data_IF_270401113778
#
_entry.id   IF_270401113778
#
_cell.length_a   1.000
_cell.length_b   1.000
_cell.length_c   1.000
_cell.angle_alpha   90.00
_cell.angle_beta   90.00
_cell.angle_gamma   90.00
#
_symmetry.space_group_name_H-M   'P 1'
#
loop_
_entity.id
_entity.type
_entity.pdbx_description
1 polymer ?
#
# COMPACT_ATOMS: atom_id res chain seq x y z
N UNK A 1 -9.51 -19.03 10.53
CA UNK A 1 -10.89 -20.51 10.58
C UNK A 1 -10.44 -21.27 11.54
N UNK A 2 -9.26 -21.81 11.78
CA UNK A 2 -9.32 -23.02 12.83
C UNK A 2 -9.75 -22.64 14.15
N UNK A 3 -9.17 -21.42 14.52
CA UNK A 3 -9.62 -20.90 15.95
C UNK A 3 -11.52 -20.67 16.00
N UNK A 4 -12.27 -20.99 14.71
CA UNK A 4 -13.39 -20.45 14.85
C UNK A 4 -14.13 -21.81 14.63
N UNK A 5 -13.48 -23.14 14.18
CA UNK A 5 -13.68 -24.08 14.00
C UNK A 5 -14.66 -24.23 13.01
N UNK A 6 -14.10 -23.55 11.54
CA UNK A 6 -14.55 -23.96 10.08
C UNK A 6 -13.60 -25.11 9.54
N UNK A 7 -12.82 -25.22 9.86
CA UNK A 7 -11.37 -25.80 8.94
C UNK A 7 -10.52 -26.59 10.23
N UNK A 8 -10.37 -27.80 10.07
CA UNK A 8 -9.70 -28.66 10.81
C UNK A 8 -8.24 -29.34 9.80
N UNK A 9 -7.56 -30.26 10.48
CA UNK A 9 -6.61 -31.07 10.11
C UNK A 9 -7.17 -32.51 9.67
N UNK A 10 -7.28 -32.97 9.03
CA UNK A 10 -7.10 -34.44 8.65
C UNK A 10 -6.19 -35.30 9.38
N UNK A 11 -5.86 -36.79 9.08
CA UNK A 11 -4.91 -37.72 9.80
C UNK A 11 -3.79 -37.72 8.66
N UNK A 12 -3.81 -36.90 7.22
CA UNK A 12 -2.47 -37.03 6.35
C UNK A 12 -1.99 -35.11 6.80
N UNK A 13 -2.72 -34.33 7.41
CA UNK A 13 -2.15 -33.13 7.92
C UNK A 13 -2.77 -32.11 6.71
N UNK A 14 -3.63 -32.56 5.78
CA UNK A 14 -4.23 -32.08 4.95
C UNK A 14 -5.19 -30.52 5.63
N UNK A 15 -5.92 -30.06 5.13
CA UNK A 15 -6.69 -28.60 5.54
C UNK A 15 -8.18 -29.44 4.98
N UNK A 16 -9.59 -29.68 6.05
CA UNK A 16 -10.66 -29.98 5.50
C UNK A 16 -11.42 -28.95 6.15
N UNK A 17 -12.42 -29.07 5.50
CA UNK A 17 -13.79 -28.06 6.14
C UNK A 17 -14.45 -29.29 7.23
N UNK A 18 -14.79 -28.40 8.32
CA UNK A 18 -15.19 -29.28 9.62
C UNK A 18 -17.07 -29.24 9.18
N UNK A 19 -17.79 -28.74 8.19
CA UNK A 19 -19.17 -28.61 7.47
C UNK A 19 -18.79 -28.93 6.23
N UNK A 20 -20.27 -29.32 5.55
CA UNK A 20 -20.21 -29.46 4.14
C UNK A 20 -20.47 -28.13 3.44
N UNK A 21 -20.54 -27.37 3.95
CA UNK A 21 -21.55 -25.79 3.01
C UNK A 21 -21.82 -24.94 4.37
N UNK A 22 -20.84 -23.80 4.37
CA UNK A 22 -20.66 -22.58 4.41
C UNK A 22 -21.07 -21.37 3.92
N UNK A 23 -21.24 -21.80 2.69
CA UNK A 23 -21.93 -20.37 1.86
C UNK A 23 -23.37 -20.24 1.87
N UNK A 24 -23.97 -20.88 2.40
CA UNK A 24 -25.31 -21.34 2.16
C UNK A 24 -25.62 -19.86 3.78
N UNK A 25 -24.68 -19.68 4.59
CA UNK A 25 -25.07 -19.34 5.95
C UNK A 25 -24.89 -17.61 5.75
N UNK A 26 -23.87 -17.51 4.06
CA UNK A 26 -23.56 -16.11 4.00
C UNK A 26 -24.59 -15.27 3.19
N UNK A 27 -24.82 -13.91 3.29
CA UNK A 27 -25.54 -13.22 2.59
C UNK A 27 -25.33 -13.30 0.83
N UNK A 28 -26.28 -13.24 0.16
CA UNK A 28 -26.41 -13.62 -1.36
C UNK A 28 -25.46 -12.83 -2.03
N UNK A 29 -24.83 -11.60 -1.88
CA UNK A 29 -24.17 -11.47 -2.65
C UNK A 29 -22.40 -11.80 -2.28
N UNK A 30 -22.07 -12.21 -1.23
CA UNK A 30 -21.07 -12.99 -1.28
C UNK A 30 -20.94 -14.52 -0.83
N UNK A 31 -22.39 -14.83 -1.50
CA UNK A 31 -22.25 -16.27 -2.07
C UNK A 31 -22.21 -15.99 -4.00
N UNK A 32 -22.52 -15.07 -4.23
CA UNK A 32 -22.09 -14.68 -5.83
C UNK A 32 -20.58 -14.93 -6.04
N UNK A 33 -20.32 -13.64 -5.05
CA UNK A 33 -18.62 -13.13 -4.94
C UNK A 33 -17.92 -14.49 -4.84
N UNK A 34 -18.44 -15.53 -3.80
CA UNK A 34 -17.29 -17.09 -3.32
C UNK A 34 -17.83 -17.89 -4.65
N UNK A 35 -18.82 -17.74 -5.49
CA UNK A 35 -19.19 -18.66 -6.37
C UNK A 35 -18.35 -18.68 -7.75
N UNK A 36 -18.40 -17.17 -7.98
CA UNK A 36 -17.17 -16.35 -8.95
C UNK A 36 -16.08 -17.12 -8.66
N UNK A 37 -15.35 -16.29 -7.89
CA UNK A 37 -14.55 -16.97 -7.76
C UNK A 37 -13.75 -18.23 -7.71
N UNK A 38 -14.70 -19.58 -7.02
CA UNK A 38 -14.32 -20.63 -7.54
C UNK A 38 -14.61 -20.93 -8.57
N UNK A 39 -15.41 -20.64 -9.34
CA UNK A 39 -15.57 -21.10 -10.35
C UNK A 39 -14.34 -20.36 -11.94
N UNK A 40 -13.77 -19.37 -11.20
CA UNK A 40 -12.47 -18.84 -11.97
C UNK A 40 -11.09 -19.63 -11.46
N UNK A 41 -11.58 -19.66 -10.01
CA UNK A 41 -9.82 -19.74 -9.71
C UNK A 41 -9.81 -21.70 -8.71
N UNK A 42 -10.70 -21.85 -8.68
CA UNK A 42 -10.85 -23.35 -7.59
C UNK A 42 -10.45 -24.15 -8.47
N UNK A 43 -9.98 -24.28 -9.74
CA UNK A 43 -9.64 -25.61 -10.09
C UNK A 43 -8.06 -25.24 -10.28
N UNK A 44 -7.53 -23.99 -10.35
CA UNK A 44 -5.96 -23.58 -10.39
C UNK A 44 -5.15 -24.26 -9.45
N UNK A 45 -4.12 -24.95 -9.94
CA UNK A 45 -3.40 -25.04 -8.81
C UNK A 45 -2.20 -24.11 -8.50
N UNK A 46 -1.57 -24.18 -7.62
CA UNK A 46 -0.62 -23.12 -7.15
C UNK A 46 0.13 -22.34 -8.02
N UNK A 47 0.73 -23.23 -8.69
CA UNK A 47 1.58 -22.69 -9.73
C UNK A 47 1.10 -21.45 -10.88
N UNK A 48 -0.67 -22.21 -11.37
CA UNK A 48 -0.86 -21.95 -12.23
C UNK A 48 -1.41 -20.40 -11.51
N UNK A 49 -1.90 -20.68 -10.35
CA UNK A 49 -2.56 -19.50 -10.09
C UNK A 49 -1.36 -18.30 -9.43
N UNK A 50 -0.14 -18.55 -9.15
CA UNK A 50 0.74 -17.62 -8.87
C UNK A 50 1.19 -16.98 -10.71
N UNK A 51 0.96 -18.13 -11.91
CA UNK A 51 1.82 -17.83 -12.84
C UNK A 51 0.53 -16.07 -13.63
N UNK A 52 -0.57 -16.75 -12.93
CA UNK A 52 -2.11 -15.90 -13.34
C UNK A 52 -1.48 -14.71 -12.24
N UNK A 53 -1.26 -14.58 -11.56
CA UNK A 53 -0.86 -13.30 -10.33
C UNK A 53 0.24 -12.70 -11.53
N UNK A 54 1.50 -13.19 -11.79
CA UNK A 54 2.30 -12.22 -12.21
C UNK A 54 2.01 -11.76 -13.99
N UNK A 55 0.98 -12.72 -14.68
CA UNK A 55 0.29 -12.10 -16.36
C UNK A 55 -0.51 -10.77 -15.78
N UNK A 56 -1.24 -11.09 -14.79
CA UNK A 56 -2.31 -9.62 -14.93
C UNK A 56 -1.25 -8.59 -13.81
N UNK A 57 -0.84 -8.74 -12.64
CA UNK A 57 0.44 -7.90 -12.16
C UNK A 57 2.16 -8.38 -12.30
N UNK A 58 2.30 -7.93 -13.53
CA UNK A 58 3.41 -8.24 -13.67
C UNK A 58 5.06 -7.49 -12.92
N UNK A 59 4.66 -6.40 -12.92
CA UNK A 59 5.72 -5.80 -11.49
C UNK A 59 5.71 -6.62 -10.33
N UNK A 60 5.19 -7.60 -9.62
CA UNK A 60 5.41 -8.85 -9.09
C UNK A 60 5.98 -9.42 -9.04
N UNK A 61 6.14 -9.83 -10.54
CA UNK A 61 7.58 -10.51 -10.89
C UNK A 61 8.55 -10.28 -11.00
N UNK A 62 9.07 -8.93 -11.27
CA UNK A 62 10.17 -8.09 -11.20
C UNK A 62 10.55 -8.61 -9.65
N UNK A 63 10.48 -8.57 -8.68
CA UNK A 63 10.72 -8.61 -7.22
C UNK A 63 10.43 -9.81 -6.59
N UNK A 64 10.08 -11.02 -7.49
CA UNK A 64 9.60 -12.19 -6.94
C UNK A 64 10.61 -13.29 -6.85
N UNK A 65 11.21 -13.65 -5.41
CA UNK A 65 12.26 -14.99 -6.17
C UNK A 65 11.43 -16.45 -6.95
N UNK A 66 10.67 -16.38 -6.98
CA UNK A 66 9.84 -17.48 -7.69
C UNK A 66 9.92 -17.58 -9.10
N UNK A 67 9.49 -15.83 -9.26
CA UNK A 67 9.10 -15.92 -11.26
C UNK A 67 10.08 -16.58 -12.23
N UNK A 68 11.15 -16.96 -12.25
CA UNK A 68 12.27 -17.46 -12.56
C UNK A 68 11.69 -18.70 -13.39
N UNK A 69 11.35 -19.09 -11.95
CA UNK A 69 11.00 -20.85 -12.17
C UNK A 69 9.56 -21.65 -12.66
N UNK A 70 8.71 -20.11 -13.04
CA UNK A 70 7.64 -20.24 -13.01
C UNK A 70 6.96 -19.65 -14.23
N UNK A 71 7.69 -18.49 -14.91
CA UNK A 71 7.96 -18.28 -16.08
C UNK A 71 8.69 -17.87 -17.22
N UNK A 72 7.69 -18.35 -18.23
CA UNK A 72 9.10 -18.40 -19.33
C UNK A 72 10.29 -17.10 -19.61
N UNK A 73 11.07 -17.37 -19.91
CA UNK A 73 12.28 -16.46 -20.41
C UNK A 73 11.71 -15.06 -21.17
N UNK A 74 11.00 -15.70 -22.23
CA UNK A 74 10.29 -14.51 -23.16
C UNK A 74 9.42 -13.46 -21.95
N UNK A 75 8.30 -14.17 -21.57
CA UNK A 75 7.85 -13.53 -20.10
C UNK A 75 8.59 -12.34 -19.48
N UNK A 76 9.56 -13.55 -18.90
CA UNK A 76 10.19 -12.43 -17.81
C UNK A 76 10.96 -11.48 -18.39
N UNK A 77 11.35 -11.73 -19.89
CA UNK A 77 11.94 -10.30 -20.72
C UNK A 77 11.28 -9.10 -21.30
N UNK A 78 10.13 -9.45 -21.37
CA UNK A 78 9.00 -8.57 -21.79
C UNK A 78 8.49 -7.54 -20.12
N UNK A 79 8.62 -8.55 -19.21
CA UNK A 79 8.24 -7.24 -17.69
C UNK A 79 9.69 -6.76 -17.76
N UNK A 80 10.51 -7.58 -17.52
CA UNK A 80 11.55 -6.65 -17.56
C UNK A 80 11.48 -5.10 -18.31
N UNK A 81 11.78 -5.89 -19.34
CA UNK A 81 11.41 -4.29 -20.38
C UNK A 81 10.48 -2.98 -20.06
N UNK A 82 9.43 -3.43 -18.79
CA UNK A 82 8.14 -2.39 -18.87
C UNK A 82 9.00 -1.61 -17.43
N UNK A 83 10.45 -2.44 -16.64
CA UNK A 83 10.23 -2.11 -15.60
C UNK A 83 11.48 -0.97 -15.73
N UNK A 84 10.89 0.43 -15.43
CA UNK A 84 11.76 1.81 -15.67
C UNK A 84 12.37 1.87 -13.92
N UNK A 85 13.18 2.38 -14.36
CA UNK A 85 14.54 2.36 -13.16
C UNK A 85 14.86 3.75 -13.36
N UNK A 86 14.55 4.55 -12.57
CA UNK A 86 14.95 5.98 -12.57
C UNK A 86 16.14 6.27 -11.52
N UNK A 87 17.26 7.81 -12.14
CA UNK A 87 17.99 8.03 -11.08
C UNK A 87 17.95 9.32 -10.35
N UNK A 88 16.62 9.94 -11.29
CA UNK A 88 16.34 11.34 -10.49
C UNK A 88 15.44 11.23 -9.25
N UNK A 89 15.87 12.06 -8.41
CA UNK A 89 15.21 11.90 -7.10
C UNK A 89 13.91 12.68 -7.12
N UNK A 90 12.83 11.75 -6.52
CA UNK A 90 11.34 12.40 -6.42
C UNK A 90 10.59 11.98 -5.48
N UNK A 91 9.79 12.95 -4.82
CA UNK A 91 8.75 12.86 -4.11
C UNK A 91 7.11 12.45 -4.44
N UNK A 92 7.05 11.76 -3.85
CA UNK A 92 5.53 10.54 -4.60
C UNK A 92 4.57 11.28 -3.37
N UNK A 93 3.16 11.48 -3.33
CA UNK A 93 2.18 10.85 -2.32
C UNK A 93 1.17 9.92 -2.67
N UNK A 94 0.66 8.92 -1.94
CA UNK A 94 -0.20 8.19 -2.32
C UNK A 94 -1.64 7.56 -1.10
N UNK A 95 -2.24 7.61 -1.92
CA UNK A 95 -3.81 7.05 -0.66
C UNK A 95 -3.80 6.00 -1.11
N UNK A 96 -4.45 4.99 0.22
CA UNK A 96 -5.39 3.84 -0.37
C UNK A 96 -6.26 3.51 -0.25
N UNK A 97 -7.04 4.50 0.00
CA UNK A 97 -8.49 4.82 -0.10
C UNK A 97 -9.34 4.29 -1.35
N UNK A 98 -9.64 3.30 -2.07
CA UNK A 98 -10.31 2.69 -2.68
C UNK A 98 -9.47 1.32 -3.56
N UNK A 99 -8.29 1.73 -2.96
CA UNK A 99 -6.76 0.39 -3.62
C UNK A 99 -6.95 -0.90 -2.90
N UNK A 100 -6.99 -1.97 -3.64
CA UNK A 100 -6.69 -3.23 -3.09
C UNK A 100 -5.00 -3.40 -2.62
N UNK A 101 -4.20 -4.08 -1.68
CA UNK A 101 -3.16 -3.99 -1.34
C UNK A 101 -2.08 -4.01 -2.42
N UNK A 102 -3.00 -5.21 -3.27
CA UNK A 102 -2.21 -5.71 -4.79
C UNK A 102 -2.03 -4.77 -5.48
N UNK A 103 -2.74 -3.48 -5.89
CA UNK A 103 -3.20 -2.82 -6.73
C UNK A 103 -2.42 -1.23 -6.53
N UNK A 104 -2.29 -0.89 -5.28
CA UNK A 104 -1.45 -0.12 -4.41
C UNK A 104 -0.05 -0.28 -3.88
N UNK A 105 0.30 -1.33 -4.17
CA UNK A 105 1.92 -2.23 -4.14
C UNK A 105 2.47 -2.05 -5.52
N UNK A 106 1.64 -2.41 -6.25
CA UNK A 106 1.86 -2.31 -8.00
C UNK A 106 1.75 -0.90 -8.35
N UNK A 107 1.38 0.30 -7.65
CA UNK A 107 1.35 1.66 -8.24
C UNK A 107 3.60 1.91 -7.43
N UNK A 108 3.31 1.35 -6.18
CA UNK A 108 4.94 1.42 -5.86
C UNK A 108 5.97 1.43 -6.58
N UNK A 109 5.61 0.16 -7.29
CA UNK A 109 6.78 -0.86 -8.12
C UNK A 109 7.00 0.18 -9.58
N UNK A 110 6.07 0.50 -10.06
CA UNK A 110 5.92 0.92 -11.63
C UNK A 110 6.42 1.97 -11.85
N UNK A 111 6.03 2.86 -10.08
CA UNK A 111 7.15 4.65 -10.21
C UNK A 111 8.57 3.81 -9.30
N UNK A 112 8.90 3.23 -9.09
CA UNK A 112 10.42 3.05 -8.38
C UNK A 112 10.44 3.35 -7.35
N UNK A 113 9.50 3.25 -6.61
CA UNK A 113 9.70 3.89 -4.88
C UNK A 113 10.18 2.55 -4.34
N UNK A 114 11.22 3.06 -3.69
CA UNK A 114 12.29 2.62 -3.10
C UNK A 114 11.75 2.33 -1.60
N UNK A 115 11.34 4.03 -0.87
CA UNK A 115 11.10 4.08 0.44
C UNK A 115 9.51 4.59 0.62
N UNK A 116 8.54 3.58 1.31
CA UNK A 116 7.26 4.17 1.96
C UNK A 116 7.46 5.21 2.97
N UNK A 117 7.10 6.35 3.35
CA UNK A 117 7.02 6.92 4.72
C UNK A 117 5.53 6.95 4.95
N UNK A 118 4.91 6.67 5.57
CA UNK A 118 4.21 5.87 6.93
C UNK A 118 3.85 7.39 7.53
N UNK A 119 3.14 8.56 6.72
CA UNK A 119 2.81 10.11 8.00
C UNK A 119 1.65 10.40 8.78
N UNK A 120 0.77 8.34 8.85
CA UNK A 120 0.02 8.70 9.54
C UNK A 120 0.19 8.84 10.81
N UNK A 121 -1.03 9.46 11.90
CA UNK A 121 -0.88 9.69 13.08
C UNK A 121 -0.69 8.35 14.11
N UNK A 122 -1.62 7.32 13.55
CA UNK A 122 -1.98 6.13 13.99
C UNK A 122 -2.01 4.78 12.63
N UNK A 123 -0.99 4.44 12.50
CA UNK A 123 -0.68 3.48 11.45
C UNK A 123 -1.71 2.08 11.58
N UNK A 124 -2.61 2.24 12.27
CA UNK A 124 -3.71 1.16 12.49
C UNK A 124 -4.94 1.28 11.51
N UNK A 125 -5.18 0.54 10.70
CA UNK A 125 -6.52 0.45 9.44
C UNK A 125 -7.02 -1.04 9.76
N UNK A 126 -8.66 -0.86 9.50
CA UNK A 126 -9.41 -1.41 9.62
C UNK A 126 -8.90 -2.15 8.08
N UNK A 127 -8.82 -1.92 6.58
CA UNK A 127 -8.52 -2.16 5.55
C UNK A 127 -7.59 -3.16 5.67
N UNK A 128 -7.07 -3.96 5.40
CA UNK A 128 -7.12 -5.43 5.06
C UNK A 128 -5.40 -4.79 4.27
N UNK A 129 -4.56 -5.48 4.86
CA UNK A 129 -3.08 -5.41 4.20
C UNK A 129 -2.32 -3.97 4.56
N UNK A 130 -3.29 -2.68 5.20
CA UNK A 130 -2.72 -1.56 5.42
C UNK A 130 -2.88 -1.00 7.02
N UNK A 131 -2.72 -1.88 8.21
CA UNK A 131 -2.21 -1.70 9.34
C UNK A 131 -0.46 -1.93 9.07
N UNK A 132 0.00 -1.02 10.00
CA UNK A 132 1.33 -1.06 10.25
C UNK A 132 2.76 -2.41 9.71
N UNK A 133 2.24 -3.71 10.21
CA UNK A 133 3.00 -4.84 10.24
C UNK A 133 2.63 -5.46 8.92
N UNK A 134 1.21 -5.36 8.27
CA UNK A 134 0.99 -5.90 7.34
C UNK A 134 1.58 -4.90 6.17
N UNK A 135 1.49 -3.40 6.07
CA UNK A 135 1.69 -2.61 4.85
C UNK A 135 3.59 -3.10 4.94
N UNK A 136 4.00 -2.98 6.02
CA UNK A 136 5.52 -3.05 6.18
C UNK A 136 6.36 -4.45 5.61
N UNK A 137 5.65 -5.57 5.67
CA UNK A 137 5.66 -7.04 5.42
C UNK A 137 5.56 -7.20 3.74
N UNK A 138 4.08 -6.15 3.19
CA UNK A 138 4.09 -6.35 2.09
C UNK A 138 5.07 -5.64 1.17
N UNK A 139 5.75 -4.08 1.89
CA UNK A 139 6.67 -3.53 0.85
C UNK A 139 7.88 -4.10 1.11
N UNK A 140 8.49 -4.62 2.42
CA UNK A 140 9.01 -5.59 2.38
C UNK A 140 9.41 -7.02 1.47
N UNK A 141 8.34 -7.49 1.23
CA UNK A 141 8.34 -8.68 0.07
C UNK A 141 8.72 -7.72 -1.34
N UNK A 142 8.47 -6.89 -1.85
CA UNK A 142 8.82 -6.26 -2.88
C UNK A 142 10.20 -5.30 -3.19
N UNK A 143 11.05 -5.20 -1.63
CA UNK A 143 12.35 -4.66 -1.80
C UNK A 143 11.93 -3.45 -1.66
N UNK A 144 10.77 -2.79 -1.33
CA UNK A 144 10.22 -1.47 -0.22
C UNK A 144 10.61 -1.36 1.20
N UNK A 145 11.64 -0.32 1.29
CA UNK A 145 11.55 0.27 2.82
C UNK A 145 10.33 0.76 2.97
N UNK A 146 10.20 -0.05 4.89
CA UNK A 146 9.13 1.09 4.58
C UNK A 146 9.30 2.19 6.37
N UNK A 147 8.84 3.21 6.53
CA UNK A 147 9.37 3.79 7.76
C UNK A 147 7.57 4.81 8.24
N UNK A 148 7.60 4.74 9.41
CA UNK A 148 6.44 5.25 9.74
C UNK A 148 7.18 6.88 10.82
N UNK A 149 6.61 7.93 10.49
CA UNK A 149 6.57 8.97 11.11
C UNK A 149 5.79 9.54 11.65
N UNK A 150 5.39 8.98 12.89
CA UNK A 150 3.82 9.80 13.44
C UNK A 150 3.99 10.93 13.72
N UNK A 151 5.01 11.51 13.68
CA UNK A 151 5.09 13.13 14.20
C UNK A 151 4.29 14.17 13.13
N UNK A 152 4.22 13.99 11.79
CA UNK A 152 3.53 14.11 10.97
C UNK A 152 2.18 13.87 10.72
N UNK A 153 1.96 13.73 11.66
CA UNK A 153 -0.08 13.00 11.69
C UNK A 153 -0.45 13.85 12.24
N UNK A 154 -1.85 14.02 12.03
CA UNK A 154 -3.18 14.27 12.64
C UNK A 154 -3.52 13.20 13.46
N UNK A 155 -3.91 14.30 15.03
CA UNK A 155 -4.63 13.27 15.69
C UNK A 155 -6.17 12.79 14.87
N UNK A 156 -6.77 12.11 15.72
CA UNK A 156 -7.73 11.43 15.60
C UNK A 156 -9.34 12.58 15.88
N UNK A 157 -9.20 13.19 16.69
CA UNK A 157 -10.25 13.76 17.95
C UNK A 157 -9.94 15.62 16.56
N UNK A 158 -9.02 15.69 16.14
CA UNK A 158 -8.88 17.11 15.35
C UNK A 158 -9.79 16.59 14.14
N UNK A 159 -9.81 15.31 13.94
CA UNK A 159 -10.70 14.70 12.29
C UNK A 159 -12.32 14.71 12.89
N UNK A 160 -12.30 15.26 13.85
CA UNK A 160 -13.96 14.95 13.90
C UNK A 160 -15.17 16.10 12.91
N UNK A 161 -16.25 16.07 12.59
CA UNK A 161 -16.84 16.49 11.62
C UNK A 161 -16.39 17.62 10.90
N UNK A 162 -15.96 16.95 9.89
CA UNK A 162 -15.16 17.45 8.77
C UNK A 162 -16.41 16.87 7.90
N UNK A 163 -17.16 17.80 6.97
CA UNK A 163 -18.38 17.81 6.28
C UNK A 163 -18.44 18.30 5.28
N UNK A 164 -17.30 19.59 4.62
CA UNK A 164 -17.23 20.32 3.52
C UNK A 164 -15.40 20.47 3.51
N UNK A 165 -15.33 21.04 2.53
CA UNK A 165 -13.73 21.49 1.71
C UNK A 165 -13.30 22.38 2.66
N UNK A 166 -14.34 23.48 3.26
CA UNK A 166 -14.06 24.42 4.24
C UNK A 166 -13.30 24.15 6.20
N UNK A 167 -13.56 22.95 6.02
CA UNK A 167 -13.47 22.26 7.25
C UNK A 167 -12.32 21.95 7.22
N UNK A 168 -11.88 20.52 6.41
CA UNK A 168 -10.27 20.84 5.96
C UNK A 168 -9.71 21.63 5.48
N UNK A 169 -9.95 22.63 5.09
CA UNK A 169 -8.83 24.09 5.03
C UNK A 169 -8.65 24.49 6.14
N UNK A 170 -9.75 24.52 6.91
CA UNK A 170 -9.33 24.76 8.25
C UNK A 170 -8.39 24.49 9.04
N UNK A 171 -8.79 22.60 9.34
CA UNK A 171 -7.76 21.89 10.04
C UNK A 171 -6.49 21.77 9.35
N UNK A 172 -6.26 22.06 7.89
CA UNK A 172 -5.01 21.89 7.59
C UNK A 172 -4.21 23.68 7.54
N UNK A 173 -5.03 24.23 7.74
CA UNK A 173 -4.27 25.73 8.54
C UNK A 173 -3.90 25.53 10.04
N UNK A 174 -4.75 25.49 10.28
CA UNK A 174 -4.18 24.78 12.27
C UNK A 174 -2.80 23.68 12.01
N UNK A 175 -3.35 23.05 11.49
CA UNK A 175 -1.63 21.77 11.16
C UNK A 175 -0.57 21.72 10.68
N UNK A 176 -0.41 23.41 9.17
CA UNK A 176 1.00 24.07 9.06
C UNK A 176 1.21 24.83 10.21
N UNK A 177 0.37 25.29 10.94
CA UNK A 177 0.52 26.34 11.75
C UNK A 177 1.27 25.78 12.77
N UNK A 178 0.95 25.02 13.43
CA UNK A 178 1.28 23.83 14.79
C UNK A 178 1.77 22.72 14.45
N UNK A 179 1.51 21.77 14.00
CA UNK A 179 2.07 20.79 14.38
C UNK A 179 3.30 20.61 13.17
N UNK A 180 3.09 20.97 11.95
CA UNK A 180 3.94 20.74 10.95
C UNK A 180 5.32 21.66 11.63
N UNK A 181 5.05 22.65 12.07
CA UNK A 181 6.02 23.98 12.30
C UNK A 181 6.95 23.21 13.37
N UNK A 182 6.14 22.64 14.61
CA UNK A 182 6.43 21.61 15.70
C UNK A 182 7.04 20.63 15.67
N UNK A 183 7.46 20.19 14.30
CA UNK A 183 7.81 18.82 14.31
C UNK A 183 8.70 19.13 12.55
N UNK A 184 9.62 20.44 12.90
CA UNK A 184 10.64 20.26 11.72
C UNK A 184 11.44 19.80 11.56
N UNK A 185 11.83 19.12 12.77
CA UNK A 185 13.19 17.99 12.96
C UNK A 185 12.42 16.51 11.97
N UNK A 186 11.31 16.35 11.92
CA UNK A 186 10.75 15.31 11.52
C UNK A 186 10.74 15.40 10.29
N UNK A 187 9.93 16.64 9.47
CA UNK A 187 10.18 17.04 8.07
C UNK A 187 11.62 17.15 7.41
N UNK A 188 12.67 17.21 8.72
CA UNK A 188 13.99 17.44 8.25
C UNK A 188 14.62 15.45 8.26
N UNK A 189 14.35 14.97 8.79
CA UNK A 189 14.53 13.56 8.63
C UNK A 189 13.76 13.01 7.31
N UNK A 190 12.22 13.48 7.13
CA UNK A 190 11.75 12.52 5.84
C UNK A 190 12.74 13.22 4.61
N UNK A 191 13.04 14.95 4.44
CA UNK A 191 14.41 14.94 3.24
C UNK A 191 15.12 14.41 2.95
N UNK A 192 16.44 14.11 4.14
CA UNK A 192 17.26 13.35 4.23
C UNK A 192 17.21 11.95 4.01
N UNK A 193 15.78 11.58 3.81
CA UNK A 193 15.58 10.15 3.63
C UNK A 193 15.00 10.04 1.77
N UNK A 194 14.68 11.56 1.46
CA UNK A 194 14.71 11.80 -0.20
C UNK A 194 16.00 11.59 -0.90
N UNK A 195 16.79 12.41 0.09
CA UNK A 195 18.55 12.88 -0.73
C UNK A 195 19.09 11.19 -0.47
N UNK A 196 18.73 10.13 0.48
CA UNK A 196 19.40 9.27 0.58
C UNK A 196 18.47 8.48 -1.13
N UNK A 197 17.32 8.08 -0.83
CA UNK A 197 16.59 7.03 -1.03
C UNK A 197 16.69 7.73 -2.60
N UNK A 198 16.13 8.29 -2.81
CA UNK A 198 16.12 8.94 -3.65
C UNK A 198 14.64 9.73 -4.72
N UNK A 199 13.52 8.27 -3.93
CA UNK A 199 12.27 7.73 -4.84
C UNK A 199 11.83 7.29 -3.34
N UNK A 200 11.03 8.29 -3.11
CA UNK A 200 9.96 8.69 -1.52
C UNK A 200 8.87 8.41 -1.74
N UNK A 201 7.70 8.37 -1.41
CA UNK A 201 6.25 8.10 -1.29
C UNK A 201 5.81 8.32 -0.04
N UNK A 202 5.14 9.51 0.39
CA UNK A 202 4.54 9.54 1.61
C UNK A 202 3.02 8.93 1.35
N UNK A 203 2.83 7.99 2.64
CA UNK A 203 1.04 7.63 2.64
C UNK A 203 0.68 7.96 3.39
N UNK A 204 -1.26 8.02 3.14
CA UNK A 204 -1.99 7.93 4.04
C UNK A 204 -3.46 7.37 3.73
N UNK A 205 -4.35 7.57 4.47
CA UNK A 205 -5.64 7.43 4.32
C UNK A 205 -6.42 7.43 2.59
N UNK A 206 -6.99 8.99 3.07
CA UNK A 206 -7.36 9.46 2.03
C UNK A 206 -6.87 9.43 0.54
N UNK A 207 -8.04 9.30 -0.44
CA UNK A 207 -7.74 9.31 -1.80
C UNK A 207 -7.52 11.01 -2.57
N UNK A 208 -8.37 11.45 -2.33
CA UNK A 208 -8.17 13.08 -2.16
C UNK A 208 -6.99 13.40 -1.65
N UNK A 209 -6.26 14.04 -2.39
CA UNK A 209 -5.01 14.94 -1.71
C UNK A 209 -5.71 16.05 -1.10
N UNK A 210 -6.79 17.05 -1.69
CA UNK A 210 -7.17 17.94 -1.31
C UNK A 210 -7.52 17.97 0.57
N UNK A 211 -7.90 16.49 0.80
CA UNK A 211 -8.57 15.84 2.16
C UNK A 211 -8.12 15.29 2.65
N UNK A 212 -6.31 15.09 2.43
CA UNK A 212 -5.03 14.57 3.24
C UNK A 212 -3.84 15.39 3.74
N UNK A 213 -3.87 15.19 4.80
CA UNK A 213 -2.61 16.11 5.38
C UNK A 213 -1.30 15.69 4.94
N UNK A 214 -1.23 14.42 4.15
CA UNK A 214 0.05 14.22 3.13
C UNK A 214 0.61 15.37 1.73
N UNK A 215 -0.83 16.25 1.55
CA UNK A 215 -0.21 17.25 0.88
C UNK A 215 0.24 17.92 1.59
N UNK A 216 0.30 18.64 2.88
CA UNK A 216 0.70 19.58 3.52
C UNK A 216 1.96 18.72 4.07
N UNK A 217 2.29 17.88 4.01
CA UNK A 217 3.37 17.43 4.30
C UNK A 217 4.43 17.50 2.73
N UNK A 218 3.90 17.00 1.61
CA UNK A 218 4.98 17.31 0.44
C UNK A 218 5.02 18.71 -0.11
N UNK A 219 4.27 19.62 0.66
CA UNK A 219 3.98 20.96 -0.21
C UNK A 219 5.14 21.39 0.83
N UNK A 220 5.10 21.48 2.43
CA UNK A 220 6.23 21.48 3.02
C UNK A 220 7.55 21.45 3.26
N UNK A 221 7.95 20.16 2.57
CA UNK A 221 9.43 19.71 1.68
C UNK A 221 9.55 20.58 0.62
N UNK A 222 8.32 20.71 0.09
CA UNK A 222 8.81 21.24 -1.67
C UNK A 222 9.38 22.82 -1.70
N UNK A 223 8.54 23.28 -0.09
CA UNK A 223 8.91 24.59 -0.12
C UNK A 223 10.48 24.93 0.45
N UNK A 224 11.15 23.60 1.05
CA UNK A 224 12.31 24.18 1.87
C UNK A 224 13.65 24.23 0.55
N UNK A 225 14.62 25.13 1.27
CA UNK A 225 15.48 25.95 0.43
C UNK A 225 16.37 23.94 0.02
N UNK A 226 17.35 24.51 -1.58
CA UNK A 226 17.80 23.54 -1.70
C UNK A 226 17.78 22.08 -2.36
N UNK A 227 16.52 22.19 -2.69
CA UNK A 227 15.74 20.85 -2.68
C UNK A 227 16.34 20.39 -4.00
N UNK A 228 16.67 19.12 -4.48
CA UNK A 228 17.06 18.70 -6.08
C UNK A 228 16.56 17.00 -5.96
N UNK A 229 14.97 17.82 -5.76
CA UNK A 229 13.76 16.63 -6.15
C UNK A 229 12.74 17.30 -6.90
N UNK A 230 11.90 16.57 -7.64
CA UNK A 230 10.52 17.28 -8.00
C UNK A 230 9.65 16.30 -7.45
N UNK A 231 8.08 16.30 -7.80
CA UNK A 231 7.01 15.91 -7.05
C UNK A 231 5.88 15.22 -7.65
N UNK A 232 5.40 14.31 -7.51
CA UNK A 232 4.28 13.48 -8.37
C UNK A 232 3.03 13.31 -7.21
N UNK A 233 1.79 12.96 -7.08
CA UNK A 233 0.80 12.65 -6.94
C UNK A 233 0.56 11.16 -7.69
N UNK A 234 0.42 10.23 -6.87
CA UNK A 234 0.15 9.25 -7.57
C UNK A 234 -1.69 8.59 -7.50
#
# INVERSE_FOLDING_TARGET
MKKYGYVDYDDTNVWVLTKDDYITTLNMFDQCYLRQVMSEFGQMEQTELVRYTYQHYPYYATKSHIAKSIMTKEEMDRIYKQQKKYDSSMLFTIGYEGLSLEAYINKLIINDIRLLCDVRKNAYSQKYGFSKAQLETACRGVDIKYIHVPQLGINSDQRQDLRSQKDYDILFDIYERTTLKENADALNYVRGLIDSEKRVALTCFEKDPKQCHRSRVAKALMAMPNKDYSFKAL
#
